data_IF_277093338257
#
_entry.id   IF_277093338257
#
_cell.length_a   1.000
_cell.length_b   1.000
_cell.length_c   1.000
_cell.angle_alpha   90.00
_cell.angle_beta   90.00
_cell.angle_gamma   90.00
#
_symmetry.space_group_name_H-M   'P 1'
#
loop_
_entity.id
_entity.type
_entity.pdbx_description
1 polymer ?
#
# COMPACT_ATOMS: atom_id res chain seq x y z
N UNK A 1 -15.20 40.85 -11.52
CA UNK A 1 -14.36 39.47 -12.31
C UNK A 1 -13.13 39.13 -11.94
N UNK A 2 -13.03 38.33 -10.69
CA UNK A 2 -11.58 38.10 -10.33
C UNK A 2 -10.98 36.54 -10.97
N UNK A 3 -10.29 37.00 -12.03
CA UNK A 3 -9.25 36.02 -12.64
C UNK A 3 -8.73 35.17 -11.48
N UNK A 4 -9.18 33.88 -10.97
CA UNK A 4 -8.29 33.29 -10.28
C UNK A 4 -6.97 32.70 -11.24
N UNK A 5 -5.69 33.30 -10.97
CA UNK A 5 -5.23 32.44 -11.65
C UNK A 5 -4.65 31.53 -10.78
N UNK A 6 -4.86 30.38 -11.82
CA UNK A 6 -4.29 28.48 -11.09
C UNK A 6 -3.00 28.82 -11.11
N UNK A 7 -2.37 29.07 -10.42
CA UNK A 7 -0.79 28.86 -10.08
C UNK A 7 -0.56 27.54 -9.89
N UNK A 8 0.21 26.98 -11.20
CA UNK A 8 0.60 25.80 -11.29
C UNK A 8 1.10 25.26 -10.47
N UNK A 9 0.62 24.64 -8.89
CA UNK A 9 1.34 23.92 -7.76
C UNK A 9 2.45 22.50 -8.81
N UNK A 10 3.63 23.16 -8.01
CA UNK A 10 4.87 21.94 -8.78
C UNK A 10 4.74 20.74 -7.31
N UNK A 11 4.70 19.78 -8.24
CA UNK A 11 4.75 18.55 -7.36
C UNK A 11 6.33 18.59 -6.64
N UNK A 12 6.08 18.93 -5.27
CA UNK A 12 7.71 18.72 -4.95
C UNK A 12 7.67 17.24 -3.82
N UNK A 13 9.42 16.58 -4.50
CA UNK A 13 9.79 15.54 -4.59
C UNK A 13 10.70 15.58 -3.97
N UNK A 14 10.96 14.84 -3.06
CA UNK A 14 12.34 14.27 -2.17
C UNK A 14 12.73 13.10 -2.55
N UNK A 15 13.66 12.82 -3.33
CA UNK A 15 14.33 11.55 -3.58
C UNK A 15 15.82 11.60 -2.62
N UNK A 16 16.03 10.28 -1.96
CA UNK A 16 16.88 10.11 -1.45
C UNK A 16 17.26 8.07 -1.23
N UNK A 17 18.48 8.23 -1.24
CA UNK A 17 18.83 6.86 -0.83
C UNK A 17 18.54 6.05 1.07
N UNK A 18 18.13 5.00 0.89
CA UNK A 18 18.05 4.39 2.14
C UNK A 18 18.79 4.64 2.90
N UNK A 19 20.25 4.79 3.01
CA UNK A 19 21.64 5.02 3.78
C UNK A 19 21.20 6.26 4.22
N UNK A 20 20.83 7.60 3.85
CA UNK A 20 20.01 8.80 4.34
C UNK A 20 18.77 9.13 4.88
N UNK A 21 18.10 7.64 5.25
CA UNK A 21 16.76 8.31 5.92
C UNK A 21 16.98 8.62 7.28
N UNK A 22 18.10 8.70 7.98
CA UNK A 22 18.23 9.51 9.42
C UNK A 22 18.25 10.95 9.18
N UNK A 23 18.68 11.48 7.85
CA UNK A 23 18.61 12.95 7.46
C UNK A 23 16.89 13.68 7.53
N UNK A 24 16.04 12.83 7.84
CA UNK A 24 14.92 13.08 7.13
C UNK A 24 13.90 12.73 8.30
N UNK A 25 14.22 12.48 9.66
CA UNK A 25 13.45 12.10 10.61
C UNK A 25 11.97 12.42 11.05
N UNK A 26 11.32 13.23 10.11
CA UNK A 26 10.28 13.90 9.96
C UNK A 26 9.30 13.44 8.89
N UNK A 27 9.45 13.38 7.94
CA UNK A 27 9.32 13.65 6.56
C UNK A 27 8.19 12.91 6.81
N UNK A 28 7.14 11.94 7.49
CA UNK A 28 5.99 11.35 7.30
C UNK A 28 5.43 12.73 7.91
N UNK A 29 5.86 14.14 8.45
CA UNK A 29 5.05 15.14 9.45
C UNK A 29 5.13 15.88 7.73
N UNK A 30 6.41 16.34 7.11
CA UNK A 30 6.04 16.90 6.32
C UNK A 30 5.10 16.71 5.35
N UNK A 31 4.99 15.13 5.13
CA UNK A 31 3.72 14.97 4.11
C UNK A 31 2.57 15.64 4.48
N UNK A 32 2.13 15.44 5.91
CA UNK A 32 0.91 16.04 6.65
C UNK A 32 0.89 17.22 6.18
N UNK A 33 2.21 18.28 6.97
CA UNK A 33 2.11 19.65 6.99
C UNK A 33 1.88 20.41 5.21
N UNK A 34 1.88 19.54 4.65
CA UNK A 34 1.95 20.03 3.03
C UNK A 34 3.45 20.77 3.06
N UNK A 35 4.38 20.36 3.08
CA UNK A 35 5.79 20.78 3.02
C UNK A 35 6.62 20.01 1.87
N UNK A 36 6.09 18.92 1.93
CA UNK A 36 6.61 18.17 0.81
C UNK A 36 5.49 17.50 0.05
N UNK A 37 5.40 16.46 -1.46
CA UNK A 37 4.39 16.11 -1.52
C UNK A 37 4.50 14.68 -1.96
N UNK A 38 6.10 14.21 -2.37
CA UNK A 38 6.18 12.93 -2.14
C UNK A 38 7.70 12.51 -1.86
N UNK A 39 7.97 11.64 -0.95
CA UNK A 39 9.10 11.18 -0.45
C UNK A 39 9.34 9.59 -1.03
N UNK A 40 10.40 9.24 -2.26
CA UNK A 40 10.72 8.48 -3.04
C UNK A 40 12.36 8.04 -2.10
N UNK A 41 12.20 6.72 -1.47
CA UNK A 41 13.24 6.24 -0.64
C UNK A 41 13.51 5.13 -1.56
N UNK A 42 14.87 5.26 -2.46
CA UNK A 42 15.53 4.29 -3.04
C UNK A 42 16.31 3.13 -2.45
N UNK A 43 16.55 1.70 -2.60
CA UNK A 43 16.71 0.88 -1.97
C UNK A 43 16.44 0.67 -0.87
N UNK A 44 15.13 0.85 -0.13
CA UNK A 44 14.34 0.45 1.21
C UNK A 44 14.39 -0.61 1.21
N UNK A 45 14.39 -1.61 0.31
CA UNK A 45 14.38 -3.01 0.13
C UNK A 45 15.78 -3.64 -0.05
N UNK A 46 16.15 -4.71 0.25
CA UNK A 46 17.31 -5.54 -0.35
C UNK A 46 16.94 -6.17 -1.65
N UNK A 47 17.72 -5.81 -2.78
CA UNK A 47 16.88 -5.77 -4.09
C UNK A 47 17.06 -7.47 -4.42
N UNK A 48 18.25 -8.25 -4.03
CA UNK A 48 18.02 -9.50 -4.06
C UNK A 48 16.82 -10.45 -3.55
N UNK A 49 16.11 -9.67 -2.36
CA UNK A 49 15.19 -10.62 -1.47
C UNK A 49 14.04 -10.05 -2.67
N UNK A 50 13.56 -8.57 -3.48
CA UNK A 50 12.63 -8.30 -4.00
C UNK A 50 12.31 -9.35 -5.08
N UNK A 51 13.84 -9.50 -5.88
CA UNK A 51 13.90 -10.14 -7.15
C UNK A 51 13.29 -11.62 -6.62
N UNK A 52 13.74 -12.25 -5.89
CA UNK A 52 13.12 -13.49 -5.27
C UNK A 52 11.70 -13.70 -5.14
N UNK A 53 10.91 -12.63 -4.69
CA UNK A 53 9.62 -12.58 -4.43
C UNK A 53 9.47 -12.24 -5.61
N UNK A 54 9.26 -11.78 -6.41
CA UNK A 54 9.04 -11.63 -8.10
C UNK A 54 9.55 -13.38 -8.90
N UNK A 55 10.06 -14.21 -9.03
CA UNK A 55 10.40 -15.18 -9.32
C UNK A 55 9.60 -15.82 -8.83
N UNK A 56 9.15 -16.06 -7.74
CA UNK A 56 8.07 -16.94 -7.29
C UNK A 56 6.92 -16.74 -7.47
N UNK A 57 6.49 -15.14 -7.48
CA UNK A 57 5.31 -15.09 -8.30
C UNK A 57 5.21 -15.36 -9.75
N UNK A 58 5.83 -15.57 -10.56
CA UNK A 58 5.73 -15.50 -11.34
C UNK A 58 6.06 -17.67 -11.92
N UNK A 59 6.64 -18.21 -10.96
CA UNK A 59 6.88 -19.93 -10.86
C UNK A 59 5.32 -20.07 -10.51
N UNK A 60 4.49 -19.43 -10.46
CA UNK A 60 3.21 -20.26 -9.06
C UNK A 60 3.51 -20.79 -7.96
N UNK A 61 4.21 -20.17 -7.29
CA UNK A 61 4.62 -20.54 -5.77
C UNK A 61 3.19 -20.12 -4.95
N UNK A 62 2.20 -19.05 -5.57
CA UNK A 62 1.16 -18.72 -5.05
C UNK A 62 0.11 -19.05 -5.90
N UNK A 63 -0.51 -19.94 -5.70
CA UNK A 63 -1.59 -20.26 -7.02
C UNK A 63 -2.64 -19.05 -7.08
N UNK A 64 -2.34 -18.87 -8.92
CA UNK A 64 -3.27 -17.70 -9.06
C UNK A 64 -5.54 -17.36 -8.87
N UNK A 65 -5.30 -18.49 -8.94
CA UNK A 65 -6.73 -18.41 -8.41
C UNK A 65 -7.66 -17.64 -7.46
N UNK A 66 -6.27 -17.64 -6.33
CA UNK A 66 -6.59 -16.61 -5.00
C UNK A 66 -6.29 -15.25 -5.60
N UNK A 67 -5.48 -14.99 -6.66
CA UNK A 67 -5.69 -13.27 -6.81
C UNK A 67 -6.68 -12.98 -7.03
N UNK A 68 -7.79 -11.89 -6.37
CA UNK A 68 -8.16 -11.12 -6.75
C UNK A 68 -8.26 -9.95 -7.99
N UNK A 69 -8.75 -10.79 -9.29
CA UNK A 69 -8.85 -9.91 -10.54
C UNK A 69 -9.26 -8.44 -9.95
N UNK A 70 -9.36 -7.27 -9.76
CA UNK A 70 -9.54 -6.14 -9.71
C UNK A 70 -10.83 -6.48 -11.19
N UNK A 71 -11.56 -6.54 -11.41
CA UNK A 71 -12.38 -6.33 -12.35
C UNK A 71 -12.98 -5.42 -12.99
N UNK A 72 -11.79 -4.53 -13.48
CA UNK A 72 -12.53 -3.41 -14.29
C UNK A 72 -13.05 -4.67 -15.01
N UNK A 73 -14.32 -3.73 -15.67
CA UNK A 73 -14.78 -3.93 -17.02
C UNK A 73 -13.77 -2.89 -18.24
N UNK A 74 -12.63 -2.10 -17.60
CA UNK A 74 -11.91 -1.31 -18.55
C UNK A 74 -10.60 -2.24 -19.01
N UNK A 75 -10.93 -2.77 -20.37
CA UNK A 75 -9.41 -3.46 -20.96
C UNK A 75 -7.85 -2.79 -21.20
N UNK A 76 -7.41 -3.47 -20.26
CA UNK A 76 -5.76 -3.04 -19.64
C UNK A 76 -5.62 -2.93 -17.91
N UNK A 77 -6.77 -2.62 -17.35
CA UNK A 77 -6.95 -2.49 -15.71
C UNK A 77 -7.38 -3.46 -15.05
N UNK A 78 -7.49 -4.87 -15.45
CA UNK A 78 -7.17 -6.37 -14.61
C UNK A 78 -6.22 -7.03 -14.35
N UNK A 79 -5.66 -6.03 -13.25
CA UNK A 79 -4.69 -6.42 -12.24
C UNK A 79 -4.63 -7.11 -11.20
N UNK A 80 -3.81 -8.30 -11.12
CA UNK A 80 -4.10 -9.25 -9.87
C UNK A 80 -3.74 -8.79 -8.96
N UNK A 81 -4.46 -9.06 -7.68
CA UNK A 81 -4.14 -8.72 -6.32
C UNK A 81 -4.34 -9.84 -5.34
N UNK A 82 -3.12 -9.67 -4.58
CA UNK A 82 -2.53 -10.85 -3.55
C UNK A 82 -3.02 -10.11 -2.12
N UNK A 83 -4.00 -10.44 -1.19
CA UNK A 83 -5.01 -9.29 -0.21
C UNK A 83 -6.26 -9.61 -0.17
N UNK A 84 -6.92 -8.46 0.36
CA UNK A 84 -8.23 -7.16 0.50
C UNK A 84 -7.81 -6.16 0.45
N UNK A 85 -8.43 -5.09 -0.08
CA UNK A 85 -8.57 -3.89 0.18
C UNK A 85 -9.60 -3.72 1.22
N UNK A 86 -9.63 -2.65 2.53
CA UNK A 86 -10.87 -2.51 2.52
C UNK A 86 -11.48 -1.26 1.87
N UNK A 87 -11.01 -0.83 1.09
CA UNK A 87 -11.43 0.67 0.23
C UNK A 87 -12.58 0.03 -0.71
N UNK A 88 -13.30 0.49 -1.06
CA UNK A 88 -14.12 0.42 -2.26
C UNK A 88 -13.43 -0.16 -3.61
N UNK A 89 -13.57 -0.77 -4.38
CA UNK A 89 -13.46 -1.23 -5.19
C UNK A 89 -14.76 -1.43 -6.49
N UNK A 90 -14.47 -1.62 -7.81
CA UNK A 90 -15.30 -1.89 -9.29
C UNK A 90 -16.07 -3.03 -8.15
N UNK A 91 -15.91 -3.42 -7.81
CA UNK A 91 -16.80 -5.44 -7.58
C UNK A 91 -17.11 -5.16 -6.16
N UNK A 92 -16.79 -4.16 -5.13
CA UNK A 92 -17.34 -3.70 -3.94
C UNK A 92 -17.62 -2.04 -4.27
N UNK A 93 -18.86 -1.16 -4.42
CA UNK A 93 -18.72 -0.16 -4.48
C UNK A 93 -18.80 0.35 -3.36
N UNK A 94 -19.10 -0.02 -2.17
CA UNK A 94 -19.08 0.16 -0.80
C UNK A 94 -18.35 0.04 -0.24
N UNK A 95 -16.99 -0.97 -0.63
CA UNK A 95 -16.16 -1.89 0.15
C UNK A 95 -17.28 -3.17 0.79
N UNK A 96 -16.06 -3.70 1.50
CA UNK A 96 -16.79 -4.90 1.76
C UNK A 96 -16.67 -4.98 3.43
N UNK A 97 -17.78 -5.71 4.12
CA UNK A 97 -17.69 -5.40 5.37
C UNK A 97 -16.12 -5.99 6.17
N UNK A 98 -15.98 -4.58 7.37
CA UNK A 98 -15.05 -5.54 8.59
C UNK A 98 -15.00 -6.89 8.47
N UNK A 99 -16.18 -7.41 8.98
CA UNK A 99 -15.33 -9.22 9.53
C UNK A 99 -14.98 -9.36 8.00
N UNK A 100 -15.62 -9.72 6.83
CA UNK A 100 -15.44 -10.24 5.31
C UNK A 100 -13.45 -10.00 5.02
N UNK A 101 -13.58 -8.70 5.89
CA UNK A 101 -12.05 -8.08 5.27
C UNK A 101 -11.28 -9.03 6.16
N UNK A 102 -11.28 -9.03 7.85
CA UNK A 102 -10.51 -9.60 8.68
C UNK A 102 -10.66 -11.25 8.51
N UNK A 103 -11.44 -11.69 8.26
CA UNK A 103 -10.98 -13.70 7.89
C UNK A 103 -10.32 -13.53 6.73
N UNK A 104 -10.28 -12.98 5.55
CA UNK A 104 -9.46 -13.19 4.61
C UNK A 104 -8.47 -12.45 4.78
N UNK A 105 -8.28 -11.61 5.41
CA UNK A 105 -6.52 -11.53 6.19
C UNK A 105 -5.82 -12.45 6.41
N UNK A 106 -6.19 -13.46 7.02
CA UNK A 106 -5.07 -14.63 8.02
C UNK A 106 -4.79 -15.63 6.70
N UNK A 107 -5.77 -15.84 6.21
CA UNK A 107 -5.37 -16.24 4.47
C UNK A 107 -4.61 -15.90 3.52
N UNK A 108 -4.79 -14.40 3.40
CA UNK A 108 -3.98 -13.55 2.50
C UNK A 108 -2.87 -13.52 3.43
N UNK A 109 -2.31 -13.23 4.47
CA UNK A 109 -1.25 -13.69 4.85
C UNK A 109 -0.28 -14.77 4.85
N UNK A 110 -1.24 -15.28 4.97
CA UNK A 110 -0.53 -17.08 4.88
C UNK A 110 0.24 -17.18 3.40
N UNK A 111 -0.97 -16.82 2.22
CA UNK A 111 -0.07 -17.09 1.10
C UNK A 111 1.29 -15.71 0.77
N UNK A 112 0.95 -14.52 1.17
CA UNK A 112 2.07 -13.48 0.64
C UNK A 112 3.39 -14.08 1.59
N UNK A 113 3.18 -14.79 2.80
CA UNK A 113 4.34 -14.80 3.96
C UNK A 113 5.44 -15.90 2.32
N UNK A 114 4.52 -16.72 1.71
CA UNK A 114 5.04 -17.74 0.66
C UNK A 114 5.91 -17.63 -0.35
N UNK A 115 5.32 -15.85 -0.89
CA UNK A 115 6.14 -14.99 -1.79
C UNK A 115 7.77 -14.90 -1.57
N UNK A 116 7.69 -14.26 -0.06
CA UNK A 116 8.86 -14.40 0.60
C UNK A 116 9.59 -15.45 1.18
N UNK A 117 11.45 -14.62 1.07
CA UNK A 117 11.69 -15.83 1.91
C UNK A 117 11.51 -15.94 3.46
N UNK A 118 11.68 -17.16 3.94
CA UNK A 118 11.66 -17.70 5.15
C UNK A 118 12.32 -16.65 6.28
N UNK A 119 13.67 -16.19 6.04
CA UNK A 119 14.19 -14.97 6.41
C UNK A 119 13.88 -13.85 6.55
N UNK A 120 12.95 -13.57 5.80
CA UNK A 120 12.80 -12.44 5.58
C UNK A 120 11.23 -11.63 5.62
N UNK A 121 10.99 -10.67 7.03
CA UNK A 121 9.41 -10.48 7.17
C UNK A 121 9.05 -8.84 6.38
N UNK A 122 8.58 -8.96 5.94
CA UNK A 122 8.63 -7.32 4.62
C UNK A 122 7.85 -6.65 5.53
N UNK A 123 6.83 -6.84 6.79
CA UNK A 123 5.64 -6.23 7.42
C UNK A 123 6.97 -5.70 8.14
N UNK A 124 8.13 -6.02 8.51
CA UNK A 124 9.37 -5.70 9.51
C UNK A 124 10.12 -4.56 9.30
N UNK A 125 10.36 -5.09 7.66
CA UNK A 125 11.07 -3.64 6.77
C UNK A 125 10.16 -2.35 6.58
N UNK A 126 8.78 -2.79 6.13
CA UNK A 126 7.95 -1.68 6.37
C UNK A 126 8.35 -0.82 7.66
N UNK A 127 7.83 -1.65 8.68
CA UNK A 127 8.22 -0.73 9.90
C UNK A 127 9.13 0.13 10.21
N UNK A 128 10.67 -1.19 9.96
CA UNK A 128 11.75 0.06 10.02
C UNK A 128 11.52 1.11 9.31
N UNK A 129 11.28 0.84 7.62
CA UNK A 129 11.80 2.16 7.43
C UNK A 129 10.33 3.19 7.32
N UNK A 130 9.23 3.51 8.00
CA UNK A 130 8.38 3.87 7.94
C UNK A 130 8.47 5.12 9.91
N UNK A 131 9.13 3.68 10.49
CA UNK A 131 10.17 4.52 11.84
C UNK A 131 10.89 5.04 12.15
N UNK A 132 11.63 4.83 11.14
CA UNK A 132 12.89 5.94 10.46
C UNK A 132 12.54 7.31 10.25
N UNK A 133 10.95 7.77 9.59
CA UNK A 133 10.82 9.08 9.60
C UNK A 133 9.31 9.51 10.14
N UNK A 134 9.04 8.44 11.00
CA UNK A 134 7.51 9.02 11.77
C UNK A 134 8.15 10.02 13.14
N UNK A 135 9.24 10.39 12.91
CA UNK A 135 9.78 11.05 14.55
C UNK A 135 9.85 10.32 15.69
N UNK A 136 10.29 9.23 15.18
CA UNK A 136 10.40 8.06 16.62
C UNK A 136 9.21 7.99 16.96
N UNK A 137 7.69 7.72 16.60
CA UNK A 137 6.49 7.36 16.82
C UNK A 137 6.86 5.81 16.20
N UNK A 138 5.89 4.76 17.69
CA UNK A 138 5.85 3.58 17.03
C UNK A 138 5.16 3.40 15.70
N UNK A 139 5.38 2.10 14.74
CA UNK A 139 4.10 1.96 13.49
C UNK A 139 4.21 0.19 13.75
N UNK A 140 3.01 0.29 13.75
CA UNK A 140 2.09 -0.99 14.45
C UNK A 140 0.78 -0.98 13.13
N UNK A 141 0.91 -1.99 13.50
CA UNK A 141 -0.65 -2.77 12.20
C UNK A 141 -1.76 -2.51 13.42
N UNK A 142 -2.75 -1.97 12.83
CA UNK A 142 -4.00 -1.92 13.49
C UNK A 142 -4.29 -3.09 13.76
N UNK A 143 -5.51 -3.05 14.69
CA UNK A 143 -5.75 -4.17 15.34
C UNK A 143 -7.64 -3.59 15.18
N UNK A 144 -8.51 -4.51 14.93
CA UNK A 144 -10.01 -4.11 15.20
C UNK A 144 -10.41 -4.43 16.81
N UNK A 145 -11.74 -4.25 17.32
CA UNK A 145 -11.71 -3.79 18.88
C UNK A 145 -11.94 -5.60 19.16
N UNK A 146 -11.92 -6.58 18.61
CA UNK A 146 -11.63 -8.08 18.58
C UNK A 146 -10.53 -8.44 18.85
N UNK A 147 -10.14 -8.12 18.33
CA UNK A 147 -8.25 -8.01 18.40
C UNK A 147 -7.81 -8.83 16.95
N UNK A 148 -8.43 -8.98 16.29
CA UNK A 148 -8.00 -9.21 14.98
C UNK A 148 -7.45 -8.43 13.98
N UNK A 149 -6.10 -8.78 13.50
CA UNK A 149 -5.32 -7.63 12.59
C UNK A 149 -5.47 -7.67 11.29
N UNK A 150 -5.43 -6.05 10.74
CA UNK A 150 -5.29 -6.13 9.77
C UNK A 150 -4.10 -5.82 8.91
N UNK A 151 -4.37 -6.32 7.31
CA UNK A 151 -3.20 -7.19 6.16
C UNK A 151 -2.32 -5.38 6.28
N UNK A 152 -1.08 -5.75 6.03
CA UNK A 152 -0.12 -4.42 6.55
C UNK A 152 0.38 -3.85 4.95
N UNK A 153 0.33 -5.07 4.46
CA UNK A 153 -0.02 -4.32 2.40
C UNK A 153 -0.53 -5.75 1.70
N UNK A 154 -0.87 -5.14 0.54
CA UNK A 154 -1.52 -6.31 -0.93
C UNK A 154 -0.46 -6.52 -1.58
N UNK A 155 -0.42 -7.53 -2.40
CA UNK A 155 0.79 -7.82 -3.76
C UNK A 155 0.48 -7.70 -4.85
N UNK A 156 0.61 -6.56 -5.72
CA UNK A 156 -0.23 -6.42 -7.09
C UNK A 156 0.59 -6.39 -8.03
N UNK A 157 0.35 -7.45 -8.94
CA UNK A 157 1.21 -7.95 -10.08
C UNK A 157 0.51 -7.45 -11.41
N UNK A 158 1.11 -6.75 -12.59
CA UNK A 158 0.83 -6.27 -13.74
C UNK A 158 1.76 -6.79 -14.55
N UNK A 159 0.93 -7.47 -15.43
CA UNK A 159 1.47 -7.85 -16.88
C UNK A 159 1.82 -6.97 -18.12
N UNK A 160 2.67 -7.14 -18.89
CA UNK A 160 2.62 -6.12 -20.07
C UNK A 160 1.38 -5.72 -20.55
N UNK A 161 1.54 -4.20 -20.64
CA UNK A 161 0.13 -3.61 -21.10
C UNK A 161 -1.24 -3.31 -20.09
N UNK A 162 -0.98 -3.76 -19.31
CA UNK A 162 -1.48 -4.07 -17.72
C UNK A 162 -1.16 -2.33 -16.98
N UNK A 163 -1.98 -1.84 -16.42
CA UNK A 163 -2.12 -0.40 -15.49
C UNK A 163 -3.16 -0.35 -14.11
N UNK A 164 -3.05 0.54 -13.54
CA UNK A 164 -3.60 0.65 -12.33
C UNK A 164 -4.41 2.35 -12.83
N UNK A 165 -5.67 1.80 -12.88
CA UNK A 165 -6.94 3.17 -13.65
C UNK A 165 -6.40 4.43 -12.36
N UNK A 166 -6.62 5.68 -12.92
CA UNK A 166 -6.48 7.01 -12.22
C UNK A 166 -7.41 7.00 -10.98
N UNK A 167 -6.82 6.81 -9.50
CA UNK A 167 -8.01 7.26 -8.72
C UNK A 167 -7.16 7.78 -7.66
N UNK A 168 -7.39 8.30 -6.69
CA UNK A 168 -7.38 8.97 -5.13
C UNK A 168 -8.31 8.05 -3.95
N UNK A 169 -7.31 7.75 -3.38
CA UNK A 169 -7.28 7.09 -2.34
C UNK A 169 -8.31 8.38 -0.58
N UNK A 170 -9.46 8.75 -1.12
CA UNK A 170 -9.78 9.46 0.02
C UNK A 170 -10.24 8.47 0.85
N UNK A 171 -9.91 7.93 1.65
CA UNK A 171 -10.62 7.91 2.66
C UNK A 171 -11.05 8.71 3.85
N UNK A 172 -12.19 9.47 3.15
CA UNK A 172 -13.45 10.31 3.72
C UNK A 172 -13.45 9.75 5.07
N UNK A 173 -13.44 10.01 6.08
CA UNK A 173 -13.98 9.84 7.77
C UNK A 173 -15.15 10.66 7.34
N UNK A 174 -16.15 10.30 6.80
CA UNK A 174 -17.61 10.67 7.06
C UNK A 174 -17.93 10.24 8.74
N UNK A 175 -17.34 11.17 9.54
CA UNK A 175 -18.02 11.23 10.89
C UNK A 175 -19.25 11.31 10.58
N UNK A 176 -20.45 10.57 10.75
CA UNK A 176 -21.56 10.79 11.28
C UNK A 176 -21.71 11.85 12.30
N UNK A 177 -22.26 13.42 11.88
CA UNK A 177 -22.66 14.72 12.73
C UNK A 177 -23.63 14.20 13.02
N UNK A 178 -23.80 13.54 14.24
CA UNK A 178 -25.38 13.07 15.03
C UNK A 178 -25.59 14.59 15.02
N UNK A 179 -26.98 14.83 13.83
CA UNK A 179 -27.57 15.54 14.42
C UNK A 179 -28.54 14.99 15.59
#
# INVERSE_FOLDING_TARGET
>A
MIATEFLKRMVRVIEIDFAQIEDFPMALEDLYLDQIDVLLVRRAFCPKRSRLADSRAESGAVDLEWLQTNSSEIDGENIRVLGVSLTPSGKSPTGQSLDTYLDKNRLYREMIDRLFDPSFNPQHEIERVLGKISGGRPVEIPCSIDGRSYIPYTVRSLHHGQGIGIHHDITSSYLPTNH
#
